data_IF_334655476946
#
_entry.id   IF_334655476946
#
_cell.length_a   1.000
_cell.length_b   1.000
_cell.length_c   1.000
_cell.angle_alpha   90.00
_cell.angle_beta   90.00
_cell.angle_gamma   90.00
#
_symmetry.space_group_name_H-M   'P 1'
#
loop_
_entity.id
_entity.type
_entity.pdbx_description
1 polymer ?
#
# COMPACT_ATOMS: atom_id res chain seq x y z
N UNK A 1 11.88 27.61 39.50
CA UNK A 1 10.63 27.88 39.80
C UNK A 1 10.19 29.24 39.15
N UNK A 2 10.02 29.11 37.89
CA UNK A 2 9.62 30.32 37.60
C UNK A 2 8.08 30.57 37.56
N UNK A 3 7.83 31.74 38.68
CA UNK A 3 6.44 32.13 38.72
C UNK A 3 6.25 32.72 37.53
N UNK A 4 5.29 32.35 36.61
CA UNK A 4 4.57 33.05 35.29
C UNK A 4 3.07 33.58 35.97
N UNK A 5 3.65 34.61 36.53
CA UNK A 5 1.58 35.44 36.61
C UNK A 5 1.47 36.16 35.30
N UNK A 6 0.34 35.99 35.34
CA UNK A 6 -0.61 36.44 33.90
C UNK A 6 -0.25 38.03 34.36
N UNK A 7 -0.02 38.79 33.37
CA UNK A 7 -0.43 40.05 32.91
C UNK A 7 -1.83 40.59 32.13
N UNK A 8 -2.68 41.65 33.07
CA UNK A 8 -4.16 42.00 32.72
C UNK A 8 -3.82 43.05 32.44
N UNK A 9 -4.20 43.47 31.04
CA UNK A 9 -4.20 45.09 30.51
C UNK A 9 -5.52 45.50 30.01
N UNK A 10 -6.01 46.34 30.68
CA UNK A 10 -7.76 46.58 30.78
C UNK A 10 -7.69 47.54 29.29
N UNK A 11 -8.82 47.31 28.45
CA UNK A 11 -8.75 47.79 26.64
C UNK A 11 -10.30 48.30 26.40
N UNK A 12 -11.02 49.15 26.95
CA UNK A 12 -11.96 49.87 27.46
C UNK A 12 -13.33 48.75 28.17
N UNK A 13 -13.95 48.28 27.58
CA UNK A 13 -15.10 47.18 27.91
C UNK A 13 -14.44 45.51 27.98
N UNK A 14 -13.09 45.64 27.76
CA UNK A 14 -12.10 44.33 27.78
C UNK A 14 -10.87 44.11 28.48
N UNK A 15 -10.76 42.76 29.22
CA UNK A 15 -9.44 42.60 29.81
C UNK A 15 -8.21 41.89 28.65
N UNK A 16 -7.40 42.32 28.15
CA UNK A 16 -6.19 41.35 27.41
C UNK A 16 -5.41 40.82 29.05
N UNK A 17 -4.86 39.58 28.81
CA UNK A 17 -4.58 38.70 29.59
C UNK A 17 -3.25 37.63 28.50
N UNK A 18 -2.18 38.14 29.02
CA UNK A 18 -0.61 37.62 28.75
C UNK A 18 -0.12 36.55 29.66
N UNK A 19 0.04 35.32 29.25
CA UNK A 19 1.07 34.26 30.16
C UNK A 19 2.10 34.10 29.19
N UNK A 20 3.59 33.81 30.00
CA UNK A 20 4.22 33.64 29.73
C UNK A 20 4.48 32.23 29.33
N UNK A 21 4.75 31.62 28.21
CA UNK A 21 5.15 29.82 27.93
C UNK A 21 6.01 29.36 27.84
N UNK A 22 7.17 30.07 28.26
CA UNK A 22 8.40 29.63 28.57
C UNK A 22 8.96 30.12 27.13
N UNK A 23 10.51 29.49 26.85
CA UNK A 23 11.15 30.13 25.97
C UNK A 23 11.51 29.32 24.96
N UNK A 24 11.27 29.57 23.17
CA UNK A 24 11.68 28.59 22.57
C UNK A 24 13.09 28.16 22.12
N UNK A 25 13.56 27.40 21.32
CA UNK A 25 14.70 26.65 21.46
C UNK A 25 15.78 28.33 20.98
N UNK A 26 15.50 29.17 20.45
CA UNK A 26 16.19 30.69 20.02
C UNK A 26 16.62 30.87 21.62
N UNK A 27 15.84 31.03 22.37
CA UNK A 27 15.72 31.65 23.40
C UNK A 27 14.75 32.97 24.12
N UNK A 28 13.91 33.08 22.93
CA UNK A 28 12.72 33.59 23.04
C UNK A 28 11.56 33.97 23.50
N UNK A 29 10.71 34.36 24.62
CA UNK A 29 9.77 34.15 25.32
C UNK A 29 8.53 33.84 24.63
N UNK A 30 8.13 32.45 25.03
CA UNK A 30 6.83 32.45 24.12
C UNK A 30 5.64 32.99 25.00
N UNK A 31 5.05 33.74 24.60
CA UNK A 31 3.71 34.35 25.23
C UNK A 31 2.44 34.01 24.88
N UNK A 32 1.64 33.94 25.21
CA UNK A 32 0.17 33.18 25.09
C UNK A 32 -0.83 34.41 25.92
N UNK A 33 -1.78 34.80 24.97
CA UNK A 33 -2.96 36.17 24.84
C UNK A 33 -4.21 35.51 24.66
N UNK A 34 -4.84 36.16 25.62
CA UNK A 34 -6.30 36.04 24.99
C UNK A 34 -7.16 37.09 25.85
N UNK A 35 -8.88 37.28 25.45
CA UNK A 35 -9.35 38.66 25.97
C UNK A 35 -10.78 37.65 26.41
N UNK A 36 -10.74 38.78 27.64
CA UNK A 36 -11.79 38.23 28.27
C UNK A 36 -13.25 39.59 28.33
N UNK A 37 -14.17 39.34 28.11
CA UNK A 37 -15.31 40.42 27.79
C UNK A 37 -16.23 40.08 29.08
N UNK A 38 -16.70 41.08 30.02
CA UNK A 38 -17.46 40.80 30.67
C UNK A 38 -18.53 41.14 30.03
N UNK A 39 -19.80 40.39 31.10
CA UNK A 39 -20.81 40.36 30.54
C UNK A 39 -21.49 41.60 31.20
N UNK A 40 -22.61 42.28 30.38
CA UNK A 40 -22.85 44.25 30.85
C UNK A 40 -23.57 43.66 31.80
N UNK A 41 -24.43 42.85 32.30
CA UNK A 41 -25.66 42.64 33.57
C UNK A 41 -24.42 42.75 34.72
N UNK A 42 -23.54 42.19 34.62
CA UNK A 42 -22.51 42.22 36.03
C UNK A 42 -22.33 43.24 36.69
N UNK A 43 -22.67 43.29 38.04
CA UNK A 43 -21.81 44.11 38.67
C UNK A 43 -20.69 44.41 38.95
N UNK A 44 -19.49 45.78 39.30
CA UNK A 44 -17.97 45.29 39.27
C UNK A 44 -17.64 44.53 39.83
N UNK A 45 -18.06 44.05 41.16
CA UNK A 45 -17.72 43.04 42.11
C UNK A 45 -17.48 41.54 41.35
N UNK A 46 -18.93 41.35 40.24
CA UNK A 46 -18.94 40.08 39.87
C UNK A 46 -18.24 40.31 38.63
N UNK A 47 -17.80 41.40 38.25
CA UNK A 47 -16.73 41.02 36.80
C UNK A 47 -15.24 40.88 37.16
N UNK A 48 -14.90 41.49 38.16
CA UNK A 48 -13.80 40.76 39.12
C UNK A 48 -13.49 39.69 39.19
N UNK A 49 -14.35 39.00 40.12
CA UNK A 49 -14.42 37.72 40.29
C UNK A 49 -14.53 36.67 39.30
N UNK A 50 -15.18 37.05 38.16
CA UNK A 50 -15.45 36.28 36.79
C UNK A 50 -13.98 36.53 35.94
N UNK A 51 -13.52 37.87 36.26
CA UNK A 51 -11.91 38.19 35.76
C UNK A 51 -11.39 37.15 36.26
N UNK A 52 -10.90 37.28 38.06
CA UNK A 52 -10.23 36.48 38.20
C UNK A 52 -9.74 35.02 38.09
N UNK A 53 -11.37 34.17 38.23
CA UNK A 53 -11.56 33.14 37.79
C UNK A 53 -10.89 32.74 36.23
N UNK A 54 -11.44 33.71 35.51
CA UNK A 54 -10.76 33.28 34.06
C UNK A 54 -8.98 33.46 33.74
N UNK A 55 -8.84 34.22 34.59
CA UNK A 55 -7.03 34.20 34.46
C UNK A 55 -6.50 32.95 35.12
N UNK A 56 -6.79 32.50 36.35
CA UNK A 56 -6.77 31.22 37.03
C UNK A 56 -6.66 29.94 35.92
N UNK A 57 -7.98 30.07 35.61
CA UNK A 57 -8.04 29.00 34.08
C UNK A 57 -7.13 28.97 33.20
N UNK A 58 -7.08 29.97 32.85
CA UNK A 58 -5.87 30.66 31.31
C UNK A 58 -4.49 30.38 31.73
N UNK A 59 -4.18 30.70 33.41
CA UNK A 59 -2.97 30.28 33.78
C UNK A 59 -2.52 28.68 33.74
N UNK A 60 -3.74 28.20 34.35
CA UNK A 60 -3.67 27.37 34.44
C UNK A 60 -3.19 25.87 33.24
N UNK A 61 -4.51 26.50 32.05
CA UNK A 61 -4.47 25.66 30.85
C UNK A 61 -3.19 26.21 30.31
N UNK A 62 -2.04 27.03 30.40
CA UNK A 62 -0.82 27.66 29.73
C UNK A 62 0.42 26.54 30.39
N UNK A 63 0.33 26.66 32.27
CA UNK A 63 0.90 25.68 32.87
C UNK A 63 1.36 24.45 32.40
N UNK A 64 -0.29 23.52 32.16
CA UNK A 64 -0.46 22.54 31.72
C UNK A 64 -0.08 22.11 30.49
N UNK A 65 0.55 23.00 30.04
CA UNK A 65 1.08 22.91 28.12
C UNK A 65 -0.27 22.50 27.06
N UNK A 66 -1.67 23.24 27.83
CA UNK A 66 -2.96 22.54 27.14
C UNK A 66 -2.84 23.88 26.42
N UNK A 67 -2.49 24.77 25.96
CA UNK A 67 -2.40 25.96 25.05
C UNK A 67 -1.39 25.89 24.00
N UNK A 68 -1.60 24.86 23.26
CA UNK A 68 -0.99 24.94 21.65
C UNK A 68 -2.14 25.34 20.83
N UNK A 69 -1.75 26.04 19.65
CA UNK A 69 -2.80 26.78 18.67
C UNK A 69 -3.61 26.13 18.00
N UNK A 70 -4.20 25.10 18.37
CA UNK A 70 -5.07 23.64 18.16
C UNK A 70 -6.43 24.11 18.12
N UNK A 71 -6.71 25.43 19.15
CA UNK A 71 -7.83 26.28 18.65
C UNK A 71 -8.01 26.90 17.55
N UNK A 72 -6.98 27.47 17.16
CA UNK A 72 -6.84 28.39 15.79
C UNK A 72 -6.78 27.71 14.75
N UNK A 73 -5.58 26.23 15.00
CA UNK A 73 -5.40 25.70 13.59
C UNK A 73 -6.40 25.05 13.08
N UNK A 74 -6.25 24.94 11.90
CA UNK A 74 -7.23 24.20 10.55
C UNK A 74 -6.72 23.08 10.71
N UNK A 75 -6.84 21.98 10.28
CA UNK A 75 -6.55 20.91 9.83
C UNK A 75 -5.68 20.48 8.58
N UNK A 76 -6.01 21.43 7.65
CA UNK A 76 -5.00 21.37 6.58
C UNK A 76 -3.58 22.41 7.01
N UNK A 77 -3.63 23.50 8.15
CA UNK A 77 -2.32 23.91 8.79
C UNK A 77 -1.83 22.93 9.49
N UNK A 78 -2.07 21.85 10.26
CA UNK A 78 -1.59 20.96 10.60
C UNK A 78 -1.32 20.03 9.89
N UNK A 79 -1.78 19.58 8.94
CA UNK A 79 -1.38 18.77 7.58
C UNK A 79 -0.06 19.22 7.27
N UNK A 80 0.28 20.51 6.99
CA UNK A 80 1.25 21.10 6.69
C UNK A 80 2.41 20.38 7.57
N UNK A 81 2.19 21.14 9.05
CA UNK A 81 2.84 21.02 10.12
C UNK A 81 3.14 20.01 10.12
N UNK A 82 2.44 18.74 10.23
CA UNK A 82 2.57 17.29 10.30
C UNK A 82 3.65 17.19 9.14
N UNK A 83 3.42 17.57 7.82
CA UNK A 83 4.35 16.95 6.99
C UNK A 83 6.36 17.04 7.12
N UNK A 84 6.02 18.53 7.76
CA UNK A 84 7.55 18.82 7.91
C UNK A 84 8.32 18.37 8.97
N UNK A 85 7.29 18.20 10.09
CA UNK A 85 7.56 17.84 11.60
C UNK A 85 7.91 16.76 11.51
N UNK A 86 6.81 15.44 11.47
CA UNK A 86 6.76 13.81 11.35
C UNK A 86 6.92 13.05 10.26
N UNK A 87 6.08 13.58 9.10
CA UNK A 87 6.29 12.69 7.80
C UNK A 87 7.12 12.49 7.11
N UNK A 88 7.82 13.39 6.26
CA UNK A 88 8.95 13.60 5.79
C UNK A 88 10.51 12.92 6.61
N UNK A 89 10.05 12.69 8.03
CA UNK A 89 11.29 12.09 8.88
C UNK A 89 11.30 10.99 8.80
N UNK A 90 10.11 10.43 9.18
CA UNK A 90 9.43 9.03 9.82
C UNK A 90 8.26 8.44 8.75
N UNK A 91 8.26 8.49 7.38
CA UNK A 91 7.54 7.55 6.96
C UNK A 91 8.28 7.54 5.81
N UNK A 92 8.07 6.32 5.45
CA UNK A 92 8.75 5.87 4.01
C UNK A 92 8.08 6.21 3.18
N UNK A 93 8.83 7.02 1.65
CA UNK A 93 8.01 7.57 0.46
C UNK A 93 7.30 7.20 0.15
N UNK A 94 7.46 5.88 0.01
CA UNK A 94 5.78 5.21 -0.80
C UNK A 94 4.99 5.34 -0.12
N UNK A 95 4.71 5.16 1.44
CA UNK A 95 3.64 5.61 2.08
C UNK A 95 3.34 7.04 2.09
N UNK A 96 4.44 8.13 2.64
CA UNK A 96 4.19 9.20 2.58
C UNK A 96 3.19 9.85 1.24
N UNK A 97 3.89 9.35 -0.23
CA UNK A 97 3.39 9.57 -1.59
C UNK A 97 1.73 9.20 -1.54
N UNK A 98 1.18 7.71 -0.62
CA UNK A 98 -0.26 7.45 -0.91
C UNK A 98 -0.96 7.88 -0.05
N UNK A 99 -0.25 8.33 0.87
CA UNK A 99 -1.01 9.45 2.34
C UNK A 99 -1.65 10.96 1.89
N UNK A 100 -0.55 11.55 1.12
CA UNK A 100 -0.70 12.68 0.22
C UNK A 100 -1.43 12.61 -0.92
N UNK A 101 -1.70 11.82 -1.57
CA UNK A 101 -2.89 11.52 -2.77
C UNK A 101 -4.07 11.35 -1.67
N UNK A 102 -4.40 10.62 -0.81
CA UNK A 102 -5.81 10.37 -0.33
C UNK A 102 -5.50 12.00 0.85
N UNK A 103 -5.02 12.36 1.29
CA UNK A 103 -5.33 13.65 1.87
C UNK A 103 -5.49 14.59 0.95
N UNK A 104 -5.08 15.14 -0.10
CA UNK A 104 -5.01 16.19 -1.00
C UNK A 104 -6.27 15.87 -2.29
N UNK A 105 -6.56 14.78 -2.38
CA UNK A 105 -7.75 14.02 -3.44
C UNK A 105 -9.18 13.99 -2.88
N UNK A 106 -9.24 13.67 -1.22
CA UNK A 106 -10.32 13.66 -0.94
C UNK A 106 -10.39 14.43 0.72
N UNK A 107 -9.70 14.17 1.59
CA UNK A 107 -9.90 14.53 3.31
C UNK A 107 -9.64 16.00 3.53
N UNK A 108 -8.67 16.50 2.13
CA UNK A 108 -8.49 18.23 2.88
C UNK A 108 -9.49 18.62 2.23
N UNK A 109 -9.90 18.50 0.94
CA UNK A 109 -10.95 19.37 0.50
C UNK A 109 -12.33 19.12 1.19
N UNK A 110 -12.53 18.22 2.05
CA UNK A 110 -13.49 17.63 2.60
C UNK A 110 -13.66 18.16 4.21
N UNK A 111 -12.76 18.27 4.91
CA UNK A 111 -12.18 18.33 6.43
C UNK A 111 -11.12 19.28 6.84
N UNK A 112 -10.63 19.76 5.88
CA UNK A 112 -9.37 20.69 5.74
C UNK A 112 -9.55 22.12 6.53
N UNK A 113 -11.02 22.74 6.47
CA UNK A 113 -11.19 23.51 6.47
C UNK A 113 -11.47 23.68 7.95
N UNK A 114 -11.60 22.58 8.46
CA UNK A 114 -12.45 22.59 10.15
C UNK A 114 -10.87 22.92 11.34
N UNK A 115 -10.79 23.46 11.78
CA UNK A 115 -9.97 23.75 13.39
C UNK A 115 -10.10 22.19 13.98
N UNK A 116 -9.19 21.94 14.41
CA UNK A 116 -8.37 20.46 14.44
C UNK A 116 -9.10 20.26 16.06
N UNK A 117 -9.42 21.56 16.69
CA UNK A 117 -9.85 21.00 17.97
C UNK A 117 -11.59 20.91 17.84
N UNK A 118 -12.16 21.58 17.13
CA UNK A 118 -13.57 21.27 16.63
C UNK A 118 -13.99 20.16 15.27
N UNK A 119 -13.24 19.30 15.10
CA UNK A 119 -13.64 18.25 15.18
C UNK A 119 -14.13 17.24 15.38
N UNK A 120 -15.55 17.26 15.36
CA UNK A 120 -16.42 16.11 15.60
C UNK A 120 -16.82 14.96 15.18
N UNK A 121 -16.68 13.82 15.97
CA UNK A 121 -17.56 12.35 15.01
C UNK A 121 -18.31 12.44 14.19
N UNK A 122 -19.00 13.94 14.57
CA UNK A 122 -20.18 13.57 13.27
C UNK A 122 -19.95 14.24 12.31
N UNK A 123 -18.52 15.46 11.66
CA UNK A 123 -18.15 15.49 10.66
C UNK A 123 -17.50 14.52 10.13
N UNK A 124 -16.82 13.36 10.59
CA UNK A 124 -15.45 11.98 10.12
C UNK A 124 -16.92 11.16 9.42
N UNK A 125 -18.50 10.92 10.46
CA UNK A 125 -19.26 10.05 10.13
C UNK A 125 -20.03 10.60 8.57
N UNK A 126 -20.19 11.71 8.53
CA UNK A 126 -20.55 12.86 7.24
C UNK A 126 -19.58 12.97 6.14
N UNK A 127 -18.47 12.80 6.76
CA UNK A 127 -17.38 12.28 5.57
C UNK A 127 -17.26 11.11 4.62
N UNK A 128 -17.45 9.98 5.33
CA UNK A 128 -17.29 8.69 5.51
C UNK A 128 -18.61 8.40 4.64
N UNK A 129 -20.01 8.68 4.95
CA UNK A 129 -21.24 8.48 4.21
C UNK A 129 -21.03 9.61 3.11
N UNK A 130 -20.46 10.65 2.51
CA UNK A 130 -20.37 11.43 1.57
C UNK A 130 -19.30 10.42 0.45
N UNK A 131 -18.72 9.79 0.94
CA UNK A 131 -17.76 8.94 -0.10
C UNK A 131 -18.28 7.98 -0.48
N UNK A 132 -19.42 7.39 0.15
CA UNK A 132 -20.59 6.07 -0.33
C UNK A 132 -21.27 6.21 -1.35
N UNK A 133 -21.72 7.92 -1.79
CA UNK A 133 -22.67 8.31 -2.94
C UNK A 133 -21.80 8.36 -4.04
N UNK A 134 -22.96 7.57 -4.70
CA UNK A 134 -22.40 7.58 -6.36
C UNK A 134 -21.95 9.23 -7.26
N UNK A 135 -21.08 9.00 -8.27
CA UNK A 135 -20.66 10.48 -8.68
C UNK A 135 -19.58 10.91 -7.79
N UNK A 136 -18.92 10.62 -6.24
CA UNK A 136 -17.94 10.93 -5.97
C UNK A 136 -16.91 10.88 -5.91
N UNK A 137 -16.46 10.06 -6.82
CA UNK A 137 -15.07 9.09 -7.39
C UNK A 137 -14.60 9.93 -8.51
N UNK A 138 -13.57 10.03 -8.27
CA UNK A 138 -12.83 11.00 -9.49
C UNK A 138 -11.53 9.84 -10.17
N UNK A 139 -12.06 8.59 -10.17
CA UNK A 139 -11.40 7.89 -10.88
C UNK A 139 -12.00 7.20 -12.44
N UNK A 140 -13.69 7.94 -12.47
CA UNK A 140 -14.47 7.59 -13.40
C UNK A 140 -15.47 6.31 -12.82
N UNK A 141 -14.90 5.72 -12.21
CA UNK A 141 -15.96 4.48 -12.13
C UNK A 141 -17.16 4.78 -11.14
N UNK A 142 -18.65 3.60 -11.57
CA UNK A 142 -19.47 4.11 -10.78
C UNK A 142 -19.34 3.65 -9.61
N UNK A 143 -20.50 3.99 -8.91
CA UNK A 143 -20.56 3.86 -7.32
C UNK A 143 -19.84 4.90 -6.60
N UNK A 144 -19.72 4.93 -5.25
CA UNK A 144 -19.16 5.27 -4.10
C UNK A 144 -17.93 4.76 -3.70
N UNK A 145 -16.48 5.22 -2.84
CA UNK A 145 -15.80 4.57 -2.54
C UNK A 145 -15.82 3.61 -2.11
N UNK A 146 -15.30 2.44 -2.05
CA UNK A 146 -15.64 0.87 -1.09
C UNK A 146 -15.48 1.32 0.61
N UNK A 147 -16.06 0.37 1.32
CA UNK A 147 -15.48 0.58 2.66
C UNK A 147 -14.20 0.13 2.91
N UNK A 148 -13.67 -0.54 2.31
CA UNK A 148 -11.97 -0.73 2.70
C UNK A 148 -11.21 0.62 2.25
N UNK A 149 -11.66 1.22 1.26
CA UNK A 149 -10.81 2.14 0.91
C UNK A 149 -11.16 3.24 1.86
N UNK A 150 -12.04 3.73 2.24
CA UNK A 150 -13.03 4.46 3.72
C UNK A 150 -12.28 4.38 4.62
N UNK A 151 -12.11 3.10 5.12
CA UNK A 151 -11.14 2.28 6.52
C UNK A 151 -9.63 2.91 6.42
N UNK A 152 -9.10 2.75 4.70
CA UNK A 152 -7.94 3.18 4.88
C UNK A 152 -7.71 5.19 5.17
N UNK A 153 -8.51 5.60 4.79
CA UNK A 153 -8.75 7.35 5.17
C UNK A 153 -8.92 7.48 6.24
N UNK A 154 -9.94 7.11 7.02
CA UNK A 154 -9.86 6.94 8.49
C UNK A 154 -8.49 6.16 9.06
N UNK A 155 -8.09 5.32 8.84
CA UNK A 155 -6.66 5.27 9.58
C UNK A 155 -5.69 6.23 9.49
N UNK A 156 -5.44 6.84 8.12
CA UNK A 156 -4.50 7.82 8.08
C UNK A 156 -5.18 9.74 8.73
N UNK A 157 -6.45 9.79 8.80
CA UNK A 157 -6.80 10.93 9.82
C UNK A 157 -6.81 10.66 11.63
N UNK A 158 -7.26 9.32 11.15
CA UNK A 158 -6.73 9.07 12.85
C UNK A 158 -5.22 8.86 13.59
N UNK A 159 -4.15 8.37 12.43
CA UNK A 159 -2.89 8.90 12.89
C UNK A 159 -2.39 9.89 12.91
N UNK A 160 -2.86 11.07 12.18
CA UNK A 160 -2.74 12.12 12.44
C UNK A 160 -2.96 12.77 13.83
N UNK A 161 -3.92 12.96 13.79
CA UNK A 161 -4.83 12.84 15.20
C UNK A 161 -4.26 12.70 16.23
N UNK A 162 -3.61 10.87 16.03
CA UNK A 162 -3.60 10.59 17.43
C UNK A 162 -1.83 11.34 17.40
N UNK A 163 -1.89 11.91 16.89
CA UNK A 163 -0.18 12.41 16.76
C UNK A 163 -0.51 14.29 17.22
N UNK A 164 -1.98 15.14 17.23
CA UNK A 164 -2.18 15.86 17.58
C UNK A 164 -2.49 15.76 18.86
N UNK A 165 -3.20 14.63 19.13
CA UNK A 165 -3.38 14.54 20.91
C UNK A 165 -1.48 14.37 21.67
N UNK A 166 -0.73 13.66 21.33
CA UNK A 166 0.48 13.85 21.80
C UNK A 166 1.07 14.65 22.03
N UNK A 167 1.41 15.59 20.67
CA UNK A 167 1.46 17.48 20.69
C UNK A 167 0.66 18.46 21.69
N UNK A 168 -0.40 17.11 21.90
CA UNK A 168 -0.96 18.36 23.05
C UNK A 168 -2.27 19.72 22.11
N UNK A 169 -2.39 19.31 21.27
CA UNK A 169 -2.82 20.23 20.29
C UNK A 169 -4.63 19.98 20.00
N UNK A 170 -4.67 19.28 20.63
CA UNK A 170 -6.57 18.72 21.09
C UNK A 170 -5.95 17.05 22.38
N UNK A 171 -7.00 17.29 22.52
CA UNK A 171 -7.67 16.55 24.17
C UNK A 171 -8.14 14.72 24.02
N UNK A 172 -8.63 14.85 22.54
CA UNK A 172 -8.62 13.41 22.26
C UNK A 172 -9.02 13.36 21.08
N UNK A 173 -8.61 12.06 20.53
CA UNK A 173 -8.60 11.54 18.87
C UNK A 173 -10.22 11.91 18.73
N UNK A 174 -10.93 12.21 17.88
CA UNK A 174 -12.43 12.13 17.46
C UNK A 174 -12.79 11.13 16.28
N UNK A 175 -11.85 10.41 16.35
CA UNK A 175 -11.95 9.14 15.60
C UNK A 175 -11.84 8.05 15.85
N UNK A 176 -11.54 8.13 17.25
CA UNK A 176 -11.98 7.11 18.49
C UNK A 176 -13.57 6.63 18.83
N UNK A 177 -14.19 7.71 18.08
CA UNK A 177 -15.44 7.41 18.39
C UNK A 177 -16.57 7.62 17.06
N UNK A 178 -15.36 7.04 15.89
CA UNK A 178 -16.62 6.83 14.72
C UNK A 178 -16.07 5.32 13.98
N UNK A 179 -17.18 4.19 13.44
CA UNK A 179 -16.67 3.94 12.98
C UNK A 179 -16.63 3.97 11.68
N UNK A 180 -15.46 3.33 10.94
CA UNK A 180 -15.75 3.49 9.46
C UNK A 180 -16.63 2.53 8.98
N UNK A 181 -17.41 2.32 7.69
CA UNK A 181 -18.52 1.52 7.10
C UNK A 181 -17.81 -0.17 6.98
N UNK A 182 -18.46 -0.97 8.04
CA UNK A 182 -18.26 -2.59 7.56
C UNK A 182 -18.37 -2.39 6.35
N UNK A 183 -17.17 -3.56 5.99
CA UNK A 183 -17.69 -4.38 4.68
C UNK A 183 -18.47 -5.34 4.97
N UNK A 184 -19.54 -5.34 4.12
CA UNK A 184 -20.73 -6.47 3.64
C UNK A 184 -20.06 -7.83 3.61
N UNK A 185 -19.07 -8.43 3.82
CA UNK A 185 -18.40 -9.73 3.52
C UNK A 185 -19.82 -10.54 3.25
N UNK A 186 -20.21 -10.44 2.27
CA UNK A 186 -20.69 -11.45 1.71
C UNK A 186 -19.95 -12.74 1.58
N UNK A 187 -20.00 -13.62 2.22
CA UNK A 187 -19.54 -14.81 2.42
C UNK A 187 -17.85 -14.50 1.40
N UNK A 188 -16.60 -14.11 2.55
CA UNK A 188 -15.55 -14.18 2.24
C UNK A 188 -14.81 -14.39 0.98
N UNK A 189 -14.95 -13.36 0.08
CA UNK A 189 -14.28 -12.95 -1.13
C UNK A 189 -13.24 -14.04 -1.33
N UNK A 190 -13.07 -15.20 -1.59
CA UNK A 190 -12.07 -15.97 -2.25
C UNK A 190 -11.18 -15.25 -2.52
N UNK A 191 -9.62 -15.21 -2.08
CA UNK A 191 -8.73 -14.89 -2.27
C UNK A 191 -8.31 -15.36 -4.07
N UNK A 192 -8.37 -14.87 -4.86
CA UNK A 192 -8.26 -14.72 -6.16
C UNK A 192 -6.84 -15.50 -6.51
N UNK A 193 -6.92 -17.04 -6.62
CA UNK A 193 -6.03 -17.82 -6.98
C UNK A 193 -6.12 -19.20 -8.40
N UNK A 194 -5.55 -19.45 -8.72
CA UNK A 194 -5.25 -20.31 -9.63
C UNK A 194 -5.70 -21.78 -8.42
N UNK A 195 -6.43 -22.56 -9.09
CA UNK A 195 -6.83 -24.05 -8.51
C UNK A 195 -5.27 -25.20 -9.39
N UNK A 196 -5.42 -25.89 -8.86
CA UNK A 196 -4.26 -26.95 -9.27
C UNK A 196 -4.34 -27.41 -11.24
N UNK A 197 -5.08 -27.38 -11.25
CA UNK A 197 -5.80 -27.46 -13.04
C UNK A 197 -5.55 -26.40 -13.96
N UNK A 198 -5.99 -25.33 -13.25
CA UNK A 198 -5.87 -23.83 -13.89
C UNK A 198 -4.43 -23.73 -14.23
N UNK A 199 -3.32 -24.01 -12.66
CA UNK A 199 -2.48 -23.23 -12.30
C UNK A 199 -1.46 -24.64 -13.99
N UNK A 200 -1.72 -26.07 -13.26
CA UNK A 200 -1.39 -26.35 -14.89
C UNK A 200 -1.59 -26.12 -16.46
N UNK A 201 -2.51 -25.58 -16.73
CA UNK A 201 -3.43 -25.10 -17.70
C UNK A 201 -2.14 -23.94 -18.35
N UNK A 202 -2.26 -22.78 -16.71
CA UNK A 202 -1.61 -21.84 -17.17
C UNK A 202 0.21 -21.85 -17.58
N UNK A 203 0.57 -22.71 -17.33
CA UNK A 203 2.34 -23.19 -17.38
C UNK A 203 2.17 -23.59 -18.62
N UNK A 204 1.25 -24.89 -19.17
CA UNK A 204 1.13 -25.17 -20.29
C UNK A 204 1.18 -24.11 -21.53
N UNK A 205 0.13 -23.02 -20.87
CA UNK A 205 0.29 -21.82 -21.94
C UNK A 205 1.25 -21.23 -22.25
N UNK A 206 1.99 -21.10 -21.13
CA UNK A 206 3.36 -19.97 -21.79
C UNK A 206 4.14 -20.98 -22.38
N UNK A 207 3.99 -22.12 -22.61
CA UNK A 207 4.42 -23.28 -23.80
C UNK A 207 4.04 -23.01 -25.20
N UNK A 208 2.99 -22.15 -25.16
CA UNK A 208 2.44 -22.04 -26.83
C UNK A 208 2.83 -21.00 -27.37
N UNK A 209 3.00 -21.09 -28.53
CA UNK A 209 3.01 -19.73 -29.41
C UNK A 209 1.15 -19.34 -29.51
N UNK A 210 1.43 -17.85 -30.10
CA UNK A 210 0.45 -17.20 -30.01
C UNK A 210 0.10 -16.34 -31.14
N UNK A 211 -0.53 -16.37 -32.01
CA UNK A 211 -0.87 -15.35 -33.74
C UNK A 211 -1.36 -14.20 -32.70
N UNK A 212 -0.91 -13.15 -33.19
CA UNK A 212 -0.81 -11.43 -33.03
C UNK A 212 -0.75 -10.75 -33.73
N UNK A 213 -2.52 -10.09 -34.23
CA UNK A 213 -2.67 -9.11 -35.03
C UNK A 213 -2.05 -7.73 -34.86
N UNK A 214 -1.35 -7.22 -35.94
CA UNK A 214 -0.76 -5.71 -35.37
C UNK A 214 -1.74 -5.02 -36.64
N UNK A 215 -2.26 -3.83 -36.20
CA UNK A 215 -3.47 -2.93 -36.94
C UNK A 215 -2.46 -2.09 -37.90
N UNK A 216 -2.86 -2.03 -39.45
CA UNK A 216 -2.11 -1.03 -40.31
C UNK A 216 -1.95 0.48 -39.42
N UNK A 217 -0.50 0.73 -39.62
CA UNK A 217 -0.33 1.91 -39.44
C UNK A 217 1.07 2.67 -40.16
N UNK A 218 1.56 3.74 -39.92
CA UNK A 218 2.62 4.28 -40.34
C UNK A 218 3.43 4.65 -39.78
N UNK A 219 4.39 5.00 -40.74
CA UNK A 219 5.86 4.45 -39.73
C UNK A 219 6.92 5.17 -40.78
N UNK A 220 7.96 6.04 -39.77
CA UNK A 220 8.84 6.65 -40.60
C UNK A 220 10.04 6.10 -40.49
N UNK A 221 11.25 6.12 -41.71
CA UNK A 221 12.18 5.61 -41.86
C UNK A 221 13.43 6.17 -41.45
N UNK A 222 14.55 5.80 -41.11
CA UNK A 222 15.90 6.70 -40.86
C UNK A 222 16.25 7.88 -42.04
N UNK A 223 15.66 7.69 -43.14
CA UNK A 223 15.46 8.82 -44.05
C UNK A 223 14.43 9.78 -43.91
N UNK A 224 13.36 10.07 -42.93
CA UNK A 224 12.20 10.34 -42.78
C UNK A 224 11.19 10.50 -43.38
N UNK A 225 11.32 9.58 -44.50
CA UNK A 225 10.08 8.92 -45.40
C UNK A 225 9.07 8.16 -44.59
N UNK A 226 7.86 8.46 -44.67
CA UNK A 226 6.61 8.07 -44.68
C UNK A 226 6.30 6.61 -45.23
N UNK A 227 6.21 5.28 -43.86
CA UNK A 227 5.60 4.23 -44.95
C UNK A 227 4.48 3.74 -44.29
N UNK A 228 3.54 3.03 -45.06
CA UNK A 228 2.16 2.60 -44.28
C UNK A 228 2.49 0.92 -44.39
N UNK A 229 2.39 0.60 -42.99
CA UNK A 229 2.80 -1.28 -43.30
C UNK A 229 0.99 -1.66 -43.05
N UNK A 230 1.38 -2.63 -43.65
CA UNK A 230 -0.47 -2.92 -43.39
C UNK A 230 -0.39 -3.75 -42.51
N UNK A 231 -2.03 -4.19 -41.96
CA UNK A 231 -2.62 -5.15 -41.19
C UNK A 231 -1.38 -6.66 -41.22
N UNK A 232 -0.81 -7.18 -40.54
CA UNK A 232 -0.60 -8.42 -40.63
C UNK A 232 -0.65 -9.45 -39.04
N UNK A 233 -0.90 -10.67 -39.72
CA UNK A 233 -0.54 -11.59 -38.27
C UNK A 233 0.63 -12.11 -38.08
N UNK A 234 1.46 -12.71 -36.82
CA UNK A 234 2.34 -12.90 -36.67
C UNK A 234 2.41 -14.04 -35.22
N UNK A 235 2.52 -14.67 -35.69
CA UNK A 235 2.68 -16.18 -34.50
C UNK A 235 3.68 -15.98 -33.84
N UNK A 236 3.98 -15.81 -32.49
CA UNK A 236 5.27 -16.30 -31.25
C UNK A 236 4.90 -16.59 -30.06
N UNK A 237 6.04 -17.46 -29.59
CA UNK A 237 6.59 -17.76 -27.96
C UNK A 237 6.48 -16.64 -27.59
N UNK A 238 5.93 -16.85 -26.17
CA UNK A 238 6.07 -16.02 -24.62
C UNK A 238 7.37 -16.21 -24.67
N UNK A 239 8.15 -14.70 -24.56
CA UNK A 239 9.20 -14.60 -24.65
C UNK A 239 9.79 -15.49 -23.12
N UNK A 240 11.06 -15.55 -23.26
CA UNK A 240 11.71 -16.84 -22.33
C UNK A 240 11.84 -16.28 -20.77
N UNK A 241 11.95 -14.37 -20.82
CA UNK A 241 12.05 -13.72 -19.83
C UNK A 241 10.64 -14.25 -18.86
N UNK A 242 9.90 -14.34 -19.84
CA UNK A 242 8.37 -13.96 -19.08
C UNK A 242 7.98 -15.57 -18.49
N UNK A 243 8.32 -16.42 -19.17
CA UNK A 243 8.20 -17.65 -18.57
C UNK A 243 8.99 -17.94 -17.56
N UNK A 244 10.13 -17.71 -17.54
CA UNK A 244 11.17 -17.82 -16.13
C UNK A 244 10.17 -16.75 -15.49
N UNK A 245 9.65 -15.90 -15.45
CA UNK A 245 9.03 -14.66 -14.56
C UNK A 245 8.32 -15.10 -13.91
N UNK A 246 7.47 -16.00 -14.50
CA UNK A 246 5.48 -16.49 -13.75
C UNK A 246 6.11 -17.96 -13.10
N UNK A 247 6.71 -18.96 -14.08
CA UNK A 247 7.45 -19.86 -13.14
C UNK A 247 7.98 -19.13 -11.89
N UNK A 248 8.93 -18.43 -11.57
CA UNK A 248 9.51 -17.58 -10.27
C UNK A 248 8.40 -17.10 -9.13
N UNK A 249 7.53 -16.64 -9.95
CA UNK A 249 6.39 -16.05 -9.26
C UNK A 249 5.43 -17.15 -8.82
N UNK A 250 5.08 -18.50 -9.20
CA UNK A 250 4.35 -19.34 -8.76
C UNK A 250 5.41 -20.45 -7.89
N UNK A 251 6.31 -20.92 -8.70
CA UNK A 251 7.32 -21.71 -7.99
C UNK A 251 7.83 -21.40 -6.85
N UNK A 252 8.29 -19.90 -7.16
CA UNK A 252 9.17 -19.45 -5.87
C UNK A 252 7.97 -18.48 -5.01
N UNK A 253 6.99 -18.15 -4.82
CA UNK A 253 6.21 -17.23 -4.41
C UNK A 253 6.36 -15.89 -4.35
N UNK A 254 7.30 -15.27 -4.99
CA UNK A 254 7.74 -14.16 -5.02
C UNK A 254 6.83 -13.20 -4.91
N UNK A 255 6.85 -11.88 -4.05
CA UNK A 255 6.12 -10.31 -4.65
C UNK A 255 6.93 -10.23 -6.23
N UNK A 256 5.75 -9.39 -7.08
CA UNK A 256 6.51 -8.74 -8.03
C UNK A 256 7.68 -7.65 -7.91
N UNK A 257 7.63 -6.83 -6.80
CA UNK A 257 8.91 -6.03 -6.43
C UNK A 257 9.63 -7.07 -6.23
N UNK A 258 9.79 -8.18 -5.57
CA UNK A 258 10.96 -9.05 -5.23
C UNK A 258 11.42 -9.45 -6.76
N UNK A 259 10.78 -9.95 -7.71
CA UNK A 259 10.80 -10.66 -8.88
C UNK A 259 11.85 -9.34 -10.31
N UNK A 260 11.38 -8.14 -9.89
CA UNK A 260 11.76 -6.70 -11.08
C UNK A 260 13.17 -6.84 -10.14
N UNK A 261 12.95 -6.71 -8.83
CA UNK A 261 15.00 -6.83 -8.63
C UNK A 261 15.56 -7.45 -8.43
N UNK A 262 15.24 -8.88 -8.76
CA UNK A 262 16.34 -9.82 -9.10
C UNK A 262 17.76 -9.68 -9.78
N UNK A 263 18.58 -9.85 -9.17
CA UNK A 263 20.09 -9.63 -10.53
C UNK A 263 20.55 -11.24 -10.72
N UNK A 264 21.40 -11.21 -11.50
CA UNK A 264 21.80 -13.05 -12.06
C UNK A 264 22.65 -12.91 -10.46
N UNK A 265 22.98 -12.27 -9.38
CA UNK A 265 23.54 -12.58 -8.41
C UNK A 265 23.43 -12.54 -7.05
N UNK A 266 21.81 -12.90 -7.25
CA UNK A 266 20.92 -13.40 -6.28
C UNK A 266 20.50 -14.68 -6.60
N UNK A 267 21.20 -15.28 -7.62
CA UNK A 267 20.87 -16.76 -8.31
C UNK A 267 21.68 -17.83 -8.01
N UNK A 268 21.52 -19.01 -7.37
CA UNK A 268 22.78 -20.00 -7.25
C UNK A 268 22.04 -21.16 -8.13
N UNK A 269 22.39 -20.88 -9.27
CA UNK A 269 22.20 -22.14 -10.27
C UNK A 269 22.68 -23.89 -9.41
N UNK A 270 23.60 -24.20 -8.34
CA UNK A 270 23.90 -25.25 -8.64
C UNK A 270 23.39 -25.73 -7.06
N UNK A 271 23.10 -24.92 -6.11
CA UNK A 271 22.47 -25.05 -4.82
C UNK A 271 20.23 -24.83 -5.11
N UNK A 272 20.02 -24.71 -6.89
CA UNK A 272 18.72 -24.33 -7.20
C UNK A 272 18.25 -22.92 -5.82
N UNK A 273 18.94 -22.47 -5.49
CA UNK A 273 17.93 -21.24 -4.81
C UNK A 273 18.13 -19.33 -5.47
N UNK A 274 17.33 -18.83 -5.07
CA UNK A 274 16.97 -17.53 -5.35
C UNK A 274 17.37 -16.56 -3.98
N UNK A 275 17.74 -15.79 -4.00
CA UNK A 275 18.30 -14.93 -2.13
C UNK A 275 17.06 -13.54 -2.64
N UNK A 276 16.05 -13.77 -1.82
CA UNK A 276 15.18 -12.51 -1.98
C UNK A 276 15.44 -11.32 -0.89
N UNK A 277 16.08 -10.16 -1.30
CA UNK A 277 17.59 -9.44 -0.33
C UNK A 277 17.06 -7.59 -0.59
N UNK A 278 16.22 -7.69 -1.64
CA UNK A 278 15.51 -6.20 -2.29
C UNK A 278 14.15 -6.30 -3.23
N UNK A 279 13.57 -5.09 -3.09
CA UNK A 279 12.19 -5.18 -3.60
C UNK A 279 12.73 -4.01 -4.23
N UNK A 280 11.39 -3.63 -5.47
CA UNK A 280 11.48 -2.52 -6.66
C UNK A 280 10.01 -2.18 -6.21
N UNK A 281 9.91 -0.92 -6.22
CA UNK A 281 8.29 -0.07 -5.93
C UNK A 281 8.78 1.20 -6.84
N UNK A 282 7.63 2.08 -6.93
CA UNK A 282 7.54 3.22 -7.52
C UNK A 282 7.83 4.68 -6.43
N UNK A 283 8.36 5.62 -6.09
CA UNK A 283 8.73 6.77 -5.66
C UNK A 283 8.47 7.96 -6.55
N UNK A 284 7.79 8.70 -6.55
CA UNK A 284 7.71 10.55 -7.38
C UNK A 284 7.78 9.87 -9.04
N UNK A 285 7.10 9.10 -9.57
CA UNK A 285 6.73 8.32 -10.74
C UNK A 285 8.16 7.66 -11.45
N UNK A 286 9.65 7.15 -10.20
CA UNK A 286 10.25 6.74 -10.43
C UNK A 286 10.76 5.07 -10.07
N UNK A 287 11.30 3.95 -10.85
CA UNK A 287 11.77 2.92 -10.20
C UNK A 287 12.86 3.14 -9.10
N UNK A 288 12.47 3.03 -8.14
CA UNK A 288 13.75 2.65 -6.81
C UNK A 288 13.99 1.32 -6.27
N UNK A 289 14.55 0.55 -6.57
CA UNK A 289 15.14 -0.68 -5.59
C UNK A 289 15.61 -0.66 -4.66
N UNK A 290 14.94 -0.82 -3.26
CA UNK A 290 15.61 -0.75 -2.06
C UNK A 290 15.36 -2.23 -1.44
N UNK A 291 16.11 -2.48 -0.08
CA UNK A 291 15.91 -3.55 0.83
C UNK A 291 14.73 -3.10 1.29
N UNK A 292 14.38 -4.42 1.77
CA UNK A 292 13.00 -5.26 2.16
C UNK A 292 12.97 -4.35 3.62
N UNK A 293 11.68 -4.00 4.26
CA UNK A 293 11.67 -3.10 5.57
C UNK A 293 11.35 -4.03 6.69
N UNK A 294 11.43 -5.36 6.58
CA UNK A 294 11.40 -6.32 7.51
C UNK A 294 12.63 -7.23 7.34
N UNK A 295 13.23 -7.59 8.28
CA UNK A 295 13.94 -9.06 8.60
C UNK A 295 13.23 -10.37 7.69
N UNK A 296 12.24 -10.35 8.01
CA UNK A 296 11.45 -11.81 7.80
C UNK A 296 11.38 -11.21 6.36
N UNK A 297 11.30 -10.11 5.26
CA UNK A 297 11.14 -10.27 4.29
C UNK A 297 12.52 -10.82 3.15
N UNK A 298 13.73 -10.75 3.47
CA UNK A 298 15.05 -11.26 3.70
C UNK A 298 15.21 -12.84 3.56
N UNK A 299 15.01 -13.76 2.57
CA UNK A 299 15.40 -15.04 2.81
C UNK A 299 15.33 -15.67 1.18
N UNK A 300 16.15 -16.76 1.56
CA UNK A 300 16.31 -18.16 0.52
C UNK A 300 15.36 -18.94 0.41
N UNK A 301 14.73 -18.86 -0.89
CA UNK A 301 13.63 -19.88 -1.93
C UNK A 301 14.77 -20.76 -2.50
N UNK A 302 14.06 -22.06 -2.17
CA UNK A 302 14.23 -23.45 -2.87
C UNK A 302 13.52 -23.28 -4.24
N UNK A 303 14.06 -23.41 -5.61
CA UNK A 303 12.98 -23.61 -6.46
C UNK A 303 13.56 -24.66 -7.11
N UNK A 304 12.58 -25.58 -8.16
CA UNK A 304 12.68 -27.16 -8.83
C UNK A 304 13.86 -26.70 -10.09
N UNK A 305 14.98 -27.65 -9.96
CA UNK A 305 15.79 -27.35 -10.64
C UNK A 305 15.33 -27.69 -12.38
N UNK A 306 14.20 -28.29 -12.96
CA UNK A 306 14.05 -27.99 -14.40
C UNK A 306 13.46 -26.24 -14.55
N UNK A 307 12.81 -25.70 -13.20
CA UNK A 307 12.84 -24.02 -13.59
C UNK A 307 13.82 -22.92 -13.50
N UNK A 308 15.09 -24.37 -12.78
CA UNK A 308 16.25 -23.11 -12.74
C UNK A 308 17.25 -23.34 -14.33
N UNK A 309 17.14 -24.46 -14.68
CA UNK A 309 17.37 -24.49 -15.72
C UNK A 309 16.73 -24.08 -17.13
N UNK A 310 15.59 -23.82 -17.03
CA UNK A 310 14.75 -22.74 -18.15
C UNK A 310 15.17 -21.01 -17.93
N UNK A 311 15.96 -21.00 -16.41
CA UNK A 311 16.51 -19.74 -16.47
C UNK A 311 17.89 -19.55 -16.04
N UNK A 312 18.66 -20.26 -16.60
CA UNK A 312 19.74 -20.44 -16.68
C UNK A 312 20.04 -20.40 -18.54
N UNK A 313 18.86 -21.49 -19.36
CA UNK A 313 18.51 -21.05 -20.70
C UNK A 313 18.53 -19.56 -20.95
N UNK A 314 17.80 -19.07 -20.09
CA UNK A 314 17.42 -17.08 -20.22
C UNK A 314 18.74 -16.32 -20.08
N UNK A 315 19.54 -17.12 -19.17
CA UNK A 315 20.74 -16.38 -18.40
C UNK A 315 21.69 -16.25 -20.09
N UNK A 316 21.83 -17.42 -21.10
CA UNK A 316 22.53 -17.69 -21.50
C UNK A 316 21.56 -16.38 -23.25
N UNK A 317 20.32 -16.85 -23.39
CA UNK A 317 19.94 -15.73 -24.30
C UNK A 317 20.06 -14.40 -24.06
N UNK A 318 19.89 -13.47 -22.79
CA UNK A 318 20.21 -12.47 -22.44
C UNK A 318 21.49 -12.06 -22.61
N UNK A 319 22.41 -12.63 -22.44
CA UNK A 319 24.07 -12.73 -22.34
C UNK A 319 24.43 -12.18 -24.13
N UNK A 320 23.31 -13.06 -24.93
CA UNK A 320 23.90 -12.96 -26.80
C UNK A 320 23.19 -11.98 -27.30
N UNK A 321 21.98 -11.74 -26.62
CA UNK A 321 21.27 -10.55 -26.80
C UNK A 321 21.91 -9.28 -26.47
N UNK A 322 22.26 -9.13 -25.03
CA UNK A 322 23.17 -7.52 -24.63
C UNK A 322 24.68 -7.64 -25.49
N UNK A 323 25.50 -8.53 -25.79
CA UNK A 323 25.99 -8.67 -27.13
C UNK A 323 25.67 -7.95 -28.27
N UNK A 324 24.27 -8.21 -29.08
CA UNK A 324 24.07 -7.95 -29.90
C UNK A 324 23.94 -6.25 -29.53
N UNK A 325 23.18 -6.11 -29.05
CA UNK A 325 23.05 -4.30 -28.62
C UNK A 325 24.46 -3.44 -28.31
N UNK A 326 25.57 -4.29 -28.01
CA UNK A 326 26.96 -3.34 -27.77
C UNK A 326 26.80 -2.41 -27.06
N UNK A 327 27.13 -1.42 -26.98
CA UNK A 327 26.83 0.14 -26.97
C UNK A 327 25.68 0.65 -26.55
N UNK A 328 25.12 0.04 -27.22
CA UNK A 328 23.07 0.26 -26.91
C UNK A 328 22.97 0.05 -25.38
N UNK A 329 23.44 -1.03 -25.16
CA UNK A 329 22.96 -1.55 -23.84
C UNK A 329 23.44 -0.83 -22.90
N UNK A 330 21.86 -0.22 -22.16
CA UNK A 330 21.77 0.87 -20.62
C UNK A 330 21.78 -0.28 -19.71
N UNK A 331 21.85 -1.51 -19.63
CA UNK A 331 21.09 -2.03 -18.70
C UNK A 331 22.66 -2.79 -17.50
N UNK A 332 22.06 -3.23 -15.98
CA UNK A 332 23.06 -4.15 -15.48
C UNK A 332 22.50 -5.30 -15.33
N UNK A 333 23.14 -6.23 -14.12
CA UNK A 333 22.70 -7.32 -14.35
C UNK A 333 21.31 -7.67 -13.79
N UNK A 334 20.31 -7.07 -14.25
CA UNK A 334 18.74 -7.33 -13.56
C UNK A 334 18.62 -8.98 -14.41
N UNK A 335 17.78 -10.05 -13.81
CA UNK A 335 17.35 -11.19 -14.44
C UNK A 335 16.05 -9.94 -15.98
N UNK A 336 15.27 -9.54 -15.18
CA UNK A 336 13.89 -9.36 -16.10
C UNK A 336 13.89 -7.58 -16.73
N UNK A 337 14.42 -7.40 -17.56
CA UNK A 337 14.85 -5.99 -18.99
C UNK A 337 13.52 -5.45 -19.77
N UNK A 338 13.85 -4.62 -19.85
CA UNK A 338 13.32 -3.88 -21.02
C UNK A 338 14.45 -4.14 -22.34
N UNK A 339 13.69 -4.06 -23.54
CA UNK A 339 14.49 -3.93 -24.69
C UNK A 339 15.98 -2.93 -24.96
N UNK A 340 16.35 -2.07 -23.94
CA UNK A 340 17.38 -1.35 -23.88
C UNK A 340 18.57 -2.23 -23.09
N UNK A 341 18.10 -3.14 -22.05
CA UNK A 341 18.52 -3.76 -21.00
C UNK A 341 18.50 -3.28 -19.71
N UNK A 342 17.67 -2.19 -19.76
CA UNK A 342 17.47 -1.66 -18.18
C UNK A 342 16.42 -2.62 -17.62
N UNK A 343 16.29 -2.00 -16.45
CA UNK A 343 15.18 -3.03 -15.25
C UNK A 343 13.98 -2.88 -16.29
N UNK A 344 13.44 -4.17 -15.92
CA UNK A 344 11.80 -4.66 -16.48
C UNK A 344 10.81 -3.38 -15.86
N UNK A 345 10.17 -2.62 -16.36
CA UNK A 345 9.11 -1.65 -15.67
C UNK A 345 8.15 -2.54 -14.80
N UNK A 346 7.49 -1.93 -13.48
CA UNK A 346 6.39 -2.83 -12.85
C UNK A 346 5.27 -3.06 -13.05
N UNK A 347 4.92 -2.66 -14.14
CA UNK A 347 3.68 -2.62 -14.80
C UNK A 347 3.79 -3.77 -15.79
N UNK A 348 4.75 -4.03 -16.42
CA UNK A 348 5.16 -4.81 -17.75
C UNK A 348 5.01 -6.21 -17.52
N UNK A 349 4.75 -7.04 -16.08
CA UNK A 349 4.41 -8.44 -15.90
C UNK A 349 3.54 -8.83 -15.60
N UNK A 350 2.36 -7.25 -15.67
CA UNK A 350 0.45 -7.41 -15.05
C UNK A 350 0.21 -7.31 -16.60
N UNK A 351 0.15 -6.71 -17.24
CA UNK A 351 -0.16 -6.52 -18.68
C UNK A 351 0.32 -7.62 -19.55
N UNK A 352 1.35 -8.24 -19.00
CA UNK A 352 2.07 -9.58 -20.30
C UNK A 352 1.07 -10.88 -19.94
N UNK A 353 0.64 -10.57 -18.35
CA UNK A 353 0.10 -11.56 -17.60
C UNK A 353 -1.49 -12.20 -18.00
N UNK A 354 -2.05 -10.68 -18.18
CA UNK A 354 -3.42 -10.96 -18.50
C UNK A 354 -3.61 -11.26 -20.15
N UNK A 355 -2.79 -10.93 -20.72
CA UNK A 355 -2.70 -11.14 -21.73
C UNK A 355 -2.38 -12.37 -22.44
N UNK A 356 -1.49 -12.92 -21.97
CA UNK A 356 -1.50 -14.62 -21.72
C UNK A 356 -2.81 -15.13 -21.57
N UNK A 357 -3.06 -14.85 -20.50
CA UNK A 357 -3.97 -15.13 -20.36
C UNK A 357 -5.79 -15.08 -21.26
N UNK A 358 -5.70 -14.11 -21.63
CA UNK A 358 -6.40 -13.81 -22.85
C UNK A 358 -6.29 -14.13 -24.08
N UNK A 359 -5.09 -14.14 -24.41
CA UNK A 359 -4.52 -15.10 -25.73
C UNK A 359 -5.00 -16.48 -25.80
N UNK A 360 -4.10 -17.15 -24.39
CA UNK A 360 -4.97 -18.65 -23.68
C UNK A 360 -6.57 -18.50 -24.09
N UNK A 361 -7.54 -18.06 -23.73
CA UNK A 361 -8.76 -18.04 -23.51
C UNK A 361 -9.74 -18.26 -24.71
N UNK A 362 -8.75 -17.37 -25.94
CA UNK A 362 -8.98 -17.16 -27.05
C UNK A 362 -8.89 -17.98 -28.14
N UNK A 363 -8.51 -19.07 -27.77
CA UNK A 363 -7.87 -20.60 -28.49
C UNK A 363 -8.66 -21.70 -27.61
N UNK A 364 -9.90 -21.17 -26.40
CA UNK A 364 -10.45 -22.04 -25.99
C UNK A 364 -12.26 -22.07 -26.42
N UNK A 365 -12.57 -22.86 -26.92
CA UNK A 365 -14.17 -22.69 -27.45
C UNK A 365 -15.10 -23.01 -25.60
N UNK A 366 -14.64 -24.03 -25.08
CA UNK A 366 -15.64 -24.27 -23.60
C UNK A 366 -14.78 -23.39 -22.84
N UNK A 367 -16.15 -22.58 -21.97
CA UNK A 367 -16.03 -21.94 -21.09
C UNK A 367 -15.44 -22.73 -19.66
N UNK A 368 -15.23 -23.66 -19.45
CA UNK A 368 -15.25 -24.48 -18.43
C UNK A 368 -13.43 -24.39 -18.62
N UNK A 369 -13.20 -24.73 -19.44
CA UNK A 369 -11.37 -24.91 -20.08
C UNK A 369 -10.57 -23.89 -19.76
N UNK A 370 -11.34 -22.11 -19.49
CA UNK A 370 -10.71 -20.43 -19.42
C UNK A 370 -10.14 -20.75 -18.01
N UNK A 371 -8.97 -20.13 -18.66
CA UNK A 371 -8.27 -19.34 -16.87
C UNK A 371 -9.07 -18.19 -16.47
N UNK A 372 -9.72 -18.26 -14.92
CA UNK A 372 -9.75 -17.19 -14.62
C UNK A 372 -9.19 -15.84 -14.79
N UNK A 373 -9.49 -14.56 -14.96
CA UNK A 373 -8.85 -13.48 -14.63
C UNK A 373 -8.63 -13.59 -12.87
N UNK A 374 -7.11 -13.28 -12.91
CA UNK A 374 -6.42 -12.95 -11.58
C UNK A 374 -5.71 -11.73 -11.20
N UNK A 375 -5.31 -11.21 -10.13
CA UNK A 375 -4.20 -10.34 -10.33
C UNK A 375 -2.91 -11.01 -10.41
N UNK A 376 -1.56 -10.92 -10.60
CA UNK A 376 -0.80 -11.00 -11.04
C UNK A 376 -0.03 -11.67 -9.47
N UNK A 377 -0.58 -11.34 -8.12
CA UNK A 377 -0.57 -11.79 -6.94
C UNK A 377 -1.30 -12.76 -6.38
N UNK A 378 -2.59 -13.28 -7.39
CA UNK A 378 -2.78 -14.32 -7.25
C UNK A 378 -1.29 -16.00 -7.30
N UNK A 379 -0.85 -15.64 -8.41
CA UNK A 379 -0.05 -16.97 -8.43
C UNK A 379 1.27 -17.08 -7.30
N UNK A 380 1.52 -16.26 -6.41
CA UNK A 380 1.93 -16.54 -5.23
C UNK A 380 0.76 -17.13 -4.02
N UNK A 381 -0.40 -16.55 -4.29
CA UNK A 381 -1.32 -17.25 -3.54
C UNK A 381 -1.81 -18.96 -3.84
N UNK A 382 -1.70 -19.11 -5.21
CA UNK A 382 -1.85 -20.16 -5.62
C UNK A 382 -0.34 -21.20 -5.09
N UNK A 383 0.66 -20.69 -5.52
CA UNK A 383 1.72 -21.21 -4.69
C UNK A 383 1.91 -21.88 -3.20
N UNK A 384 1.07 -20.82 -2.67
CA UNK A 384 1.01 -20.87 -0.74
C UNK A 384 -0.41 -22.22 -1.17
N UNK A 385 -1.61 -21.87 -1.42
CA UNK A 385 -2.67 -22.76 -1.50
C UNK A 385 -2.12 -24.12 -1.48
N UNK A 386 -1.35 -24.66 -2.78
CA UNK A 386 -0.56 -25.70 -3.26
C UNK A 386 -0.14 -26.18 -1.80
N UNK A 387 1.14 -25.29 -1.46
CA UNK A 387 1.77 -26.55 -0.25
C UNK A 387 0.84 -26.36 0.87
N UNK A 388 0.07 -25.82 1.26
CA UNK A 388 -0.96 -25.80 2.18
C UNK A 388 -1.44 -27.29 1.41
N UNK A 389 -2.43 -27.77 0.51
CA UNK A 389 -2.76 -29.01 0.25
C UNK A 389 -2.08 -29.64 0.11
N UNK A 390 -0.78 -30.13 0.12
CA UNK A 390 0.36 -31.27 0.17
C UNK A 390 0.89 -31.29 1.60
N UNK A 391 0.02 -30.73 2.69
CA UNK A 391 0.31 -30.78 4.22
C UNK A 391 2.20 -30.14 4.68
N UNK A 392 1.97 -29.48 3.71
CA UNK A 392 3.08 -28.50 4.18
C UNK A 392 2.87 -27.49 5.18
N UNK A 393 4.14 -27.49 6.47
CA UNK A 393 4.10 -26.75 7.22
C UNK A 393 3.37 -25.29 7.28
N UNK A 394 2.53 -24.78 7.75
CA UNK A 394 2.13 -22.99 8.15
C UNK A 394 3.35 -22.35 8.18
N UNK A 395 3.59 -22.94 9.07
CA UNK A 395 4.97 -21.89 9.71
C UNK A 395 5.92 -21.90 8.29
N UNK A 396 6.35 -22.82 7.85
CA UNK A 396 7.24 -23.38 6.69
C UNK A 396 6.93 -22.19 5.11
N UNK A 397 5.40 -22.28 5.52
CA UNK A 397 4.44 -21.58 3.94
C UNK A 397 4.84 -20.29 4.36
N UNK A 398 4.77 -19.63 5.56
CA UNK A 398 4.67 -18.50 6.20
C UNK A 398 5.97 -17.74 5.56
N UNK A 399 7.41 -18.32 5.94
CA UNK A 399 8.68 -18.17 5.82
C UNK A 399 9.05 -18.10 4.71
N UNK A 400 8.63 -19.00 3.85
CA UNK A 400 9.01 -19.49 2.42
C UNK A 400 8.16 -17.74 1.67
N UNK A 401 7.22 -17.46 1.91
CA UNK A 401 6.91 -16.43 1.38
C UNK A 401 7.05 -14.92 2.40
N UNK A 402 8.17 -15.06 3.20
CA UNK A 402 8.46 -14.14 4.18
C UNK A 402 7.08 -12.83 4.49
N UNK A 403 6.20 -13.60 5.38
CA UNK A 403 5.28 -12.67 6.55
C UNK A 403 5.81 -12.62 6.95
N UNK A 404 6.02 -11.54 8.08
CA UNK A 404 6.35 -11.74 9.30
C UNK A 404 5.57 -11.97 10.31
N UNK A 405 4.24 -12.55 10.01
CA UNK A 405 3.28 -12.75 11.03
C UNK A 405 2.59 -13.80 10.22
N UNK A 406 2.72 -15.07 10.70
CA UNK A 406 1.93 -16.68 10.58
C UNK A 406 0.65 -16.57 10.44
N UNK A 407 -0.36 -15.78 11.12
CA UNK A 407 -1.56 -15.13 10.88
C UNK A 407 -1.98 -14.71 9.64
N UNK A 408 -1.21 -13.80 8.99
CA UNK A 408 -1.51 -13.42 7.67
C UNK A 408 -1.40 -14.62 6.77
N UNK A 409 -0.46 -15.86 6.98
CA UNK A 409 -0.94 -16.54 6.13
C UNK A 409 -1.80 -17.55 6.34
N UNK A 410 -2.23 -17.75 7.95
CA UNK A 410 -3.70 -18.64 7.53
C UNK A 410 -4.92 -17.66 7.41
N UNK A 411 -4.75 -16.47 8.16
CA UNK A 411 -6.29 -15.80 7.75
C UNK A 411 -6.39 -15.63 5.61
N UNK A 412 -5.44 -15.84 4.97
CA UNK A 412 -5.56 -16.25 3.79
C UNK A 412 -5.86 -17.20 3.21
N UNK A 413 -5.41 -18.37 3.76
CA UNK A 413 -5.59 -19.54 3.05
C UNK A 413 -6.46 -19.99 3.98
N UNK A 414 -7.54 -19.75 4.95
CA UNK A 414 -8.21 -20.74 5.84
C UNK A 414 -9.03 -21.36 5.22
N UNK A 415 -9.83 -21.40 4.12
CA UNK A 415 -10.51 -22.05 3.21
C UNK A 415 -9.78 -23.30 2.65
N UNK A 416 -8.10 -23.18 2.61
CA UNK A 416 -7.67 -24.47 2.17
C UNK A 416 -7.24 -25.44 3.41
N UNK A 417 -7.42 -24.57 4.76
CA UNK A 417 -7.06 -25.23 5.96
C UNK A 417 -8.30 -26.15 6.04
N UNK A 418 -9.75 -25.68 5.80
CA UNK A 418 -10.87 -26.04 6.06
C UNK A 418 -11.21 -27.55 4.93
N UNK A 419 -10.17 -27.67 3.63
CA UNK A 419 -10.62 -28.47 3.27
C UNK A 419 -9.65 -29.97 3.57
N UNK A 420 -8.47 -29.32 4.59
CA UNK A 420 -8.09 -30.39 5.45
C UNK A 420 -8.23 -31.01 6.49
N UNK A 421 -9.48 -29.92 6.98
CA UNK A 421 -10.26 -30.85 7.98
C UNK A 421 -11.02 -32.14 7.54
N UNK A 422 -11.46 -31.86 6.30
CA UNK A 422 -12.17 -33.10 6.24
C UNK A 422 -10.94 -34.29 5.80
N UNK A 423 -9.84 -34.34 5.60
CA UNK A 423 -8.93 -34.88 5.06
C UNK A 423 -8.40 -36.08 7.03
N UNK A 424 -8.43 -34.99 7.57
CA UNK A 424 -8.14 -34.80 9.64
C UNK A 424 -9.46 -35.95 9.83
N UNK A 425 -10.28 -35.48 9.16
CA UNK A 425 -11.95 -36.07 10.01
C UNK A 425 -11.73 -37.96 9.47
N UNK A 426 -11.42 -37.81 7.93
CA UNK A 426 -11.24 -38.98 7.33
C UNK A 426 -9.84 -40.51 7.91
N UNK A 427 -9.10 -39.60 8.60
CA UNK A 427 -7.33 -40.10 9.45
C UNK A 427 -8.24 -40.53 10.65
N UNK A 428 -9.00 -39.78 11.22
CA UNK A 428 -9.88 -40.12 12.39
C UNK A 428 -10.63 -41.73 12.04
N UNK A 429 -11.51 -41.91 11.20
CA UNK A 429 -12.38 -42.34 10.98
C UNK A 429 -11.26 -43.65 11.13
N UNK A 430 -10.20 -43.82 10.22
CA UNK A 430 -9.36 -44.78 9.87
C UNK A 430 -9.31 -45.63 10.94
N UNK A 431 -9.08 -44.89 12.58
CA UNK A 431 -8.68 -45.24 13.58
C UNK A 431 -9.74 -46.44 14.39
N UNK A 432 -10.76 -46.09 13.75
CA UNK A 432 -11.97 -46.83 14.35
C UNK A 432 -12.50 -47.98 13.73
N UNK A 433 -11.98 -47.86 11.81
CA UNK A 433 -12.11 -49.32 11.40
C UNK A 433 -11.04 -50.26 11.86
N UNK A 434 -9.94 -50.11 12.29
CA UNK A 434 -9.36 -50.78 13.08
C UNK A 434 -9.46 -51.29 14.10
N UNK A 435 -10.36 -51.16 14.85
CA UNK A 435 -11.04 -51.44 16.34
C UNK A 435 -11.84 -52.53 15.81
N UNK A 436 -12.44 -52.62 14.98
CA UNK A 436 -13.48 -53.76 14.51
C UNK A 436 -13.19 -54.76 13.88
#
# INVERSE_FOLDING_TARGET
>A
MFDTMATVEKRGNTYRITVSNGYDVTGKQIREKTTFTPDENMTEKQQKKALDDFVYEFEKRVKNGKYLNGEKMTFNEFYEYWLKEYADKHLEKTTLQAYKAELNQKIIPAIGHLKIAKIKPTHLQSFYNNLMEDGVRKDGKEGGYSPVTIKKDHAIISGMLKLAVLWQLIESNPCDRVAPPKEIKEAAEDVKHLELDQAETFLNALEKEYATTYKSHDRIDDTGKKYHVPEYTETRDIPLQFRVFFNFALFGGLRRGELIALTWDDVDFKNCTIDINKSTGYVDHKQITKMPKSKSSIRTVVVPDPIMKLAERYKKEQLEYRLSLGDQWEGNNHIFIQASGKQMNLSTPNHTFHDIIDKYNSTVEKEEQKLPHIPLHGLRHTSATFLISENIDIKTVSVRLGHAQTSTTVNIYAKALKKLDKKASNALDNLLIKKA
#
